data_IF_430744975239
#
_entry.id   IF_430744975239
#
_cell.length_a   1.000
_cell.length_b   1.000
_cell.length_c   1.000
_cell.angle_alpha   90.00
_cell.angle_beta   90.00
_cell.angle_gamma   90.00
#
_symmetry.space_group_name_H-M   'P 1'
#
loop_
_entity.id
_entity.type
_entity.pdbx_description
1 polymer ?
#
# COMPACT_ATOMS: atom_id res chain seq x y z
N UNK A 1 -3.54 -0.30 -25.18
CA UNK A 1 -4.39 0.55 -24.19
C UNK A 1 -5.46 1.13 -23.86
N UNK A 2 -5.84 0.54 -22.89
CA UNK A 2 -7.78 0.87 -22.85
C UNK A 2 -7.13 2.45 -21.61
N UNK A 3 -7.97 3.58 -21.75
CA UNK A 3 -8.19 4.57 -21.18
C UNK A 3 -8.50 3.83 -19.74
N UNK A 4 -7.67 3.93 -18.50
CA UNK A 4 -8.22 4.23 -17.04
C UNK A 4 -9.99 5.58 -16.60
N UNK A 5 -10.87 4.46 -16.33
CA UNK A 5 -11.82 5.20 -15.81
C UNK A 5 -11.76 6.32 -14.59
N UNK A 6 -10.36 7.53 -14.82
CA UNK A 6 -10.27 7.46 -13.29
C UNK A 6 -11.34 9.03 -12.84
N UNK A 7 -11.80 9.38 -14.00
CA UNK A 7 -12.94 10.52 -13.15
C UNK A 7 -14.01 9.89 -12.83
N UNK A 8 -14.73 8.91 -13.17
CA UNK A 8 -15.38 7.93 -12.44
C UNK A 8 -15.40 7.45 -11.11
N UNK A 9 -14.31 6.83 -11.14
CA UNK A 9 -13.62 6.38 -9.42
C UNK A 9 -13.28 7.73 -8.47
N UNK A 10 -12.65 8.44 -9.15
CA UNK A 10 -12.46 9.41 -8.39
C UNK A 10 -13.44 9.94 -8.00
N UNK A 11 -15.09 10.42 -8.70
CA UNK A 11 -16.14 10.56 -8.69
C UNK A 11 -17.09 9.98 -7.48
N UNK A 12 -16.22 8.26 -7.74
CA UNK A 12 -17.21 7.26 -7.05
C UNK A 12 -16.87 7.31 -5.46
N UNK A 13 -15.40 7.32 -5.33
CA UNK A 13 -14.63 7.48 -3.94
C UNK A 13 -15.20 8.60 -2.78
N UNK A 14 -15.21 9.92 -3.71
CA UNK A 14 -15.34 10.86 -3.23
C UNK A 14 -16.68 11.48 -2.32
N UNK A 15 -18.02 10.46 -3.60
CA UNK A 15 -19.42 10.46 -3.00
C UNK A 15 -18.97 9.31 -1.81
N UNK A 16 -18.99 8.38 -1.80
CA UNK A 16 -18.50 7.20 -0.45
C UNK A 16 -17.98 8.02 0.77
N UNK A 17 -16.76 8.94 0.72
CA UNK A 17 -16.26 9.29 1.50
C UNK A 17 -17.33 10.12 1.80
N UNK A 18 -18.51 11.07 1.30
CA UNK A 18 -19.10 12.10 1.79
C UNK A 18 -20.52 11.47 2.23
N UNK A 19 -20.76 10.70 1.70
CA UNK A 19 -22.52 10.10 1.43
C UNK A 19 -22.14 8.34 2.63
N UNK A 20 -21.15 8.28 2.54
CA UNK A 20 -21.06 6.95 2.96
C UNK A 20 -21.61 5.58 2.02
N UNK A 21 -22.43 4.03 2.45
CA UNK A 21 -22.96 3.57 1.85
C UNK A 21 -22.08 2.21 1.46
N UNK A 22 -22.43 1.46 0.66
CA UNK A 22 -21.83 0.67 -0.42
C UNK A 22 -21.06 1.03 -0.99
N UNK A 23 -19.53 0.43 -0.77
CA UNK A 23 -18.29 0.83 -2.13
C UNK A 23 -18.45 -0.10 -3.16
N UNK A 24 -18.67 0.53 -4.26
CA UNK A 24 -19.00 0.05 -5.50
C UNK A 24 -18.90 -0.61 -6.23
N UNK A 25 -17.10 -1.25 -5.38
CA UNK A 25 -15.93 -2.65 -5.71
C UNK A 25 -16.02 -3.51 -4.20
N UNK A 26 -16.41 -4.92 -4.46
CA UNK A 26 -16.67 -5.48 -3.43
C UNK A 26 -15.37 -6.67 -3.62
N UNK A 27 -14.11 -7.02 -2.91
CA UNK A 27 -13.65 -8.13 -2.30
C UNK A 27 -12.81 -8.76 -3.34
N UNK A 28 -12.84 -8.74 -4.21
CA UNK A 28 -11.77 -9.76 -5.13
C UNK A 28 -11.22 -9.12 -6.21
N UNK A 29 -11.80 -7.82 -6.77
CA UNK A 29 -11.07 -7.46 -7.99
C UNK A 29 -11.40 -5.93 -8.16
N UNK A 30 -10.97 -5.43 -7.02
CA UNK A 30 -10.99 -4.04 -6.96
C UNK A 30 -9.74 -3.55 -7.50
N UNK A 31 -9.72 -2.55 -8.43
CA UNK A 31 -9.04 -2.02 -9.19
C UNK A 31 -8.27 -1.15 -8.27
N UNK A 32 -6.35 -1.57 -8.67
CA UNK A 32 -5.37 -0.45 -7.88
C UNK A 32 -5.98 1.10 -7.51
N UNK A 33 -6.11 1.74 -8.51
CA UNK A 33 -6.92 2.87 -8.72
C UNK A 33 -7.94 3.09 -6.98
N UNK A 34 -8.38 1.97 -6.80
CA UNK A 34 -9.49 1.96 -5.33
C UNK A 34 -8.95 1.68 -4.30
N UNK A 35 -7.98 0.58 -4.47
CA UNK A 35 -7.40 -0.46 -3.00
C UNK A 35 -6.39 0.31 -2.52
N UNK A 36 -5.44 1.24 -2.82
CA UNK A 36 -4.38 2.14 -2.66
C UNK A 36 -4.52 2.72 -2.08
N UNK A 37 -5.67 4.09 -2.36
CA UNK A 37 -6.12 5.05 -1.85
C UNK A 37 -6.89 4.94 -0.69
N UNK A 38 -7.66 3.76 -1.11
CA UNK A 38 -8.74 3.22 0.86
C UNK A 38 -7.83 2.81 1.44
N UNK A 39 -6.65 1.76 1.61
CA UNK A 39 -5.44 1.50 2.29
C UNK A 39 -5.04 2.64 3.10
N UNK A 40 -4.93 3.31 2.40
CA UNK A 40 -4.45 4.86 2.55
C UNK A 40 -4.73 5.56 3.80
N UNK A 41 -6.26 6.00 3.41
CA UNK A 41 -7.63 6.35 4.64
C UNK A 41 -7.64 5.47 4.93
N UNK A 42 -7.55 4.24 5.16
CA UNK A 42 -7.51 2.92 6.67
C UNK A 42 -6.52 3.45 7.23
N UNK A 43 -5.18 3.56 7.30
CA UNK A 43 -4.43 3.40 7.85
C UNK A 43 -3.77 4.95 8.57
N UNK A 44 -4.30 6.10 7.53
CA UNK A 44 -3.92 7.13 8.42
C UNK A 44 -5.18 7.17 9.56
N UNK A 45 -6.74 6.94 9.29
CA UNK A 45 -7.74 7.20 10.36
C UNK A 45 -7.25 6.29 11.61
N UNK A 46 -7.09 4.82 11.22
CA UNK A 46 -6.62 4.17 11.86
C UNK A 46 -5.19 5.03 13.23
N UNK A 47 -4.48 5.33 12.33
CA UNK A 47 -3.73 6.27 12.99
C UNK A 47 -4.19 7.52 14.29
N UNK A 48 -4.79 8.53 13.01
CA UNK A 48 -5.63 9.15 14.12
C UNK A 48 -6.00 8.94 15.11
N UNK A 49 -7.00 7.87 14.75
CA UNK A 49 -7.37 6.98 16.41
C UNK A 49 -6.49 6.73 17.28
N UNK A 50 -5.17 6.16 16.73
CA UNK A 50 -4.38 5.73 18.13
C UNK A 50 -3.65 6.97 18.72
N UNK A 51 -4.01 7.95 17.91
CA UNK A 51 -3.33 9.57 18.72
C UNK A 51 -4.44 10.32 19.72
N UNK A 52 -6.02 9.65 19.33
CA UNK A 52 -6.95 10.25 19.87
C UNK A 52 -6.81 9.49 21.49
N UNK A 53 -6.41 7.90 21.44
CA UNK A 53 -5.95 7.53 22.48
C UNK A 53 -4.91 8.01 23.66
N UNK A 54 -3.79 8.44 23.01
CA UNK A 54 -2.63 8.71 23.73
C UNK A 54 -2.74 10.38 24.21
N UNK A 55 -3.99 10.81 23.91
CA UNK A 55 -4.01 12.59 24.53
C UNK A 55 -3.46 13.48 23.70
N UNK A 56 -3.08 14.47 25.00
CA UNK A 56 -2.42 15.76 24.02
C UNK A 56 -0.83 15.66 23.70
N UNK A 57 -0.75 16.59 22.23
CA UNK A 57 0.69 16.16 21.74
C UNK A 57 0.98 14.88 21.39
N UNK A 58 0.08 13.76 21.40
CA UNK A 58 0.44 12.73 20.88
C UNK A 58 1.20 12.19 19.63
N UNK A 59 1.28 12.91 18.96
CA UNK A 59 1.65 12.89 17.75
C UNK A 59 3.41 12.92 17.43
N UNK A 60 3.64 14.20 18.40
CA UNK A 60 4.99 14.63 18.55
C UNK A 60 5.60 13.58 19.82
N UNK A 61 4.77 12.79 20.40
CA UNK A 61 5.27 11.69 21.62
C UNK A 61 5.77 10.41 20.75
N UNK A 62 4.67 9.95 19.55
CA UNK A 62 5.16 8.35 19.22
C UNK A 62 6.62 9.35 18.03
N UNK A 63 6.21 10.04 17.35
CA UNK A 63 7.63 10.66 16.19
C UNK A 63 9.07 10.58 17.33
N UNK A 64 8.83 10.75 18.95
CA UNK A 64 9.61 10.83 19.74
C UNK A 64 10.26 9.02 19.90
N UNK A 65 9.31 8.58 20.26
CA UNK A 65 9.38 7.33 20.76
C UNK A 65 9.65 6.33 19.44
N UNK A 66 9.64 6.78 18.40
CA UNK A 66 10.27 5.96 16.98
C UNK A 66 11.65 6.50 16.14
N UNK A 67 12.07 7.32 16.82
CA UNK A 67 13.38 8.06 16.70
C UNK A 67 14.71 7.02 15.92
N UNK A 68 14.88 6.20 16.49
CA UNK A 68 15.61 5.26 16.26
C UNK A 68 15.27 4.47 15.00
N UNK A 69 14.17 3.90 15.03
CA UNK A 69 13.90 2.97 13.86
C UNK A 69 13.15 3.39 13.10
N UNK A 70 12.57 4.89 12.85
CA UNK A 70 11.76 6.07 12.20
C UNK A 70 9.86 4.61 12.01
N UNK A 71 9.69 5.58 10.89
CA UNK A 71 8.22 5.27 10.70
C UNK A 71 8.40 4.01 9.53
N UNK A 72 8.07 3.31 9.25
CA UNK A 72 7.90 2.23 8.04
C UNK A 72 6.78 1.67 7.50
N UNK A 73 6.74 1.80 6.16
CA UNK A 73 5.75 0.94 5.48
C UNK A 73 6.28 0.55 4.46
N UNK A 74 4.99 -0.69 3.58
CA UNK A 74 5.34 -1.58 2.63
C UNK A 74 4.25 -1.32 1.71
N UNK A 75 5.02 -1.53 0.49
CA UNK A 75 3.92 -1.18 -0.64
C UNK A 75 3.50 0.18 -0.66
N UNK A 76 2.50 0.57 -0.71
CA UNK A 76 1.37 1.47 -0.70
C UNK A 76 1.28 2.26 1.31
N UNK A 77 2.03 1.19 1.98
CA UNK A 77 2.28 1.76 3.22
C UNK A 77 3.04 2.34 3.33
N UNK A 78 4.23 2.54 2.60
CA UNK A 78 5.21 3.58 2.48
C UNK A 78 4.51 5.03 2.31
N UNK A 79 3.51 5.16 1.60
CA UNK A 79 2.83 6.61 1.44
C UNK A 79 2.28 7.31 2.92
N UNK A 80 1.83 6.10 3.51
CA UNK A 80 1.48 6.37 4.40
C UNK A 80 2.31 6.71 6.27
N UNK A 81 3.40 6.03 5.82
CA UNK A 81 4.44 6.04 6.72
C UNK A 81 5.13 7.38 6.20
N UNK A 82 5.28 8.11 5.27
CA UNK A 82 6.13 9.71 5.13
C UNK A 82 4.96 10.58 5.58
N UNK A 83 3.60 10.36 4.84
CA UNK A 83 1.88 11.39 5.81
C UNK A 83 2.57 11.56 7.20
N UNK A 84 2.80 10.14 7.57
CA UNK A 84 2.80 10.49 9.12
C UNK A 84 4.18 10.95 9.80
N UNK A 85 5.38 10.50 9.28
CA UNK A 85 6.57 10.67 9.54
C UNK A 85 7.38 12.26 8.85
N UNK A 86 6.46 13.41 7.86
CA UNK A 86 6.54 13.97 7.51
C UNK A 86 6.59 15.51 8.33
N UNK A 87 5.08 15.46 9.06
CA UNK A 87 4.48 16.22 9.84
C UNK A 87 5.22 16.59 11.19
N UNK A 88 5.54 17.70 12.04
CA UNK A 88 6.26 18.11 13.60
C UNK A 88 4.77 18.10 14.06
N UNK A 89 3.55 18.36 13.81
CA UNK A 89 2.29 18.49 14.56
C UNK A 89 1.08 17.53 14.00
N UNK A 90 0.36 17.52 14.79
CA UNK A 90 -1.05 16.66 14.11
C UNK A 90 -2.25 17.73 13.21
N UNK A 91 -1.35 18.70 13.49
CA UNK A 91 -2.33 19.67 12.44
C UNK A 91 -1.86 19.63 11.06
N UNK A 92 -0.97 19.70 10.70
CA UNK A 92 -0.37 19.15 9.43
C UNK A 92 -0.30 17.63 9.11
N UNK A 93 -0.97 16.98 10.27
CA UNK A 93 -1.49 15.33 9.56
C UNK A 93 -2.06 15.31 8.21
N UNK A 94 -3.21 16.04 8.09
CA UNK A 94 -4.24 15.86 6.80
C UNK A 94 -3.48 16.69 6.03
N UNK A 95 -2.51 17.38 5.75
CA UNK A 95 -1.99 17.77 4.30
C UNK A 95 -1.28 16.76 3.82
N UNK A 96 -0.53 16.40 4.70
CA UNK A 96 0.77 15.31 4.18
C UNK A 96 -0.43 14.03 3.76
N UNK A 97 -0.80 13.65 3.87
CA UNK A 97 -1.94 12.40 4.17
C UNK A 97 -2.77 13.12 2.84
N UNK A 98 -3.02 14.33 2.75
CA UNK A 98 -3.88 14.30 1.27
C UNK A 98 -2.54 14.45 0.24
N UNK A 99 -2.00 15.01 0.46
CA UNK A 99 -0.45 14.44 -0.58
C UNK A 99 -0.37 13.01 -0.80
N UNK A 100 -0.42 12.15 0.44
CA UNK A 100 -0.10 11.11 0.14
C UNK A 100 -1.29 10.18 -0.78
N UNK A 101 -2.49 10.42 -0.30
CA UNK A 101 -3.67 10.18 -0.89
C UNK A 101 -3.75 10.71 -2.64
N UNK A 102 -3.21 11.70 -2.78
CA UNK A 102 -3.19 12.08 -4.39
C UNK A 102 -2.21 11.12 -5.36
N UNK A 103 -1.18 10.42 -4.34
CA UNK A 103 -0.24 9.93 -4.96
C UNK A 103 -0.54 7.94 -4.82
N UNK A 104 -1.12 7.77 -4.12
CA UNK A 104 -1.86 6.58 -3.95
C UNK A 104 -2.95 6.40 -5.27
N UNK A 105 -3.73 7.36 -5.13
CA UNK A 105 -4.17 7.46 -6.69
C UNK A 105 -3.82 7.17 -7.83
N UNK A 106 -2.81 8.32 -8.28
CA UNK A 106 -1.95 8.40 -9.40
C UNK A 106 -1.04 6.60 -9.60
N UNK A 107 -0.66 6.32 -8.47
CA UNK A 107 0.28 4.43 -8.39
C UNK A 107 -1.10 3.57 -9.03
N UNK A 108 -2.09 3.54 -8.34
CA UNK A 108 -3.14 2.69 -8.47
C UNK A 108 -3.72 2.90 -10.08
N UNK A 109 -4.06 3.96 -10.31
CA UNK A 109 -4.73 4.43 -12.03
C UNK A 109 -3.01 3.73 -12.74
N UNK A 110 -1.92 4.00 -12.85
CA UNK A 110 -0.64 3.49 -13.49
C UNK A 110 -0.87 1.89 -13.53
N UNK A 111 -0.53 1.56 -12.33
CA UNK A 111 -0.73 0.34 -11.91
C UNK A 111 -1.52 -0.32 -12.81
N UNK A 112 -2.84 -0.07 -12.76
CA UNK A 112 -4.77 -0.58 -13.42
C UNK A 112 -4.14 -0.09 -15.17
N UNK A 113 -3.59 0.67 -15.12
CA UNK A 113 -2.92 1.06 -16.71
C UNK A 113 -2.54 -0.25 -17.58
N UNK A 114 -1.35 -0.45 -16.81
CA UNK A 114 -0.32 -1.98 -17.02
C UNK A 114 -1.23 -3.13 -16.75
N UNK A 115 -2.13 -3.05 -15.97
CA UNK A 115 -2.80 -4.39 -15.98
C UNK A 115 -3.89 -4.46 -16.29
N UNK A 116 -5.01 -4.87 -15.96
CA UNK A 116 -6.62 -4.58 -16.01
C UNK A 116 -7.35 -4.48 -17.41
N UNK A 117 -6.62 -2.90 -17.73
CA UNK A 117 -6.59 -1.95 -18.75
C UNK A 117 -5.51 -1.86 -20.31
N UNK A 118 -4.67 -3.24 -19.90
CA UNK A 118 -4.00 -2.99 -20.84
C UNK A 118 -4.33 -3.52 -22.01
N UNK A 119 -3.48 -3.79 -23.74
CA UNK A 119 -4.09 -4.50 -24.59
C UNK A 119 -4.25 -6.47 -24.37
N UNK A 120 -3.22 -6.61 -23.58
CA UNK A 120 -3.11 -7.87 -23.29
C UNK A 120 -2.88 -7.66 -21.58
N UNK A 121 -4.39 -8.21 -21.05
CA UNK A 121 -4.02 -7.98 -19.62
C UNK A 121 -3.39 -9.14 -19.03
N UNK A 122 -2.42 -8.47 -18.37
CA UNK A 122 -1.68 -9.38 -17.71
C UNK A 122 -2.22 -9.95 -16.45
N UNK A 123 -1.66 -10.75 -15.97
CA UNK A 123 -2.48 -11.96 -15.01
C UNK A 123 -0.98 -11.38 -14.08
N UNK A 124 -1.06 -10.55 -13.53
CA UNK A 124 -0.16 -10.02 -12.45
C UNK A 124 -0.22 -11.19 -11.14
N UNK A 125 1.01 -11.55 -10.51
CA UNK A 125 0.57 -12.28 -9.35
C UNK A 125 1.78 -12.20 -8.69
N UNK A 126 1.29 -11.77 -7.54
CA UNK A 126 2.41 -11.12 -6.14
C UNK A 126 1.64 -12.43 -5.23
N UNK A 127 3.31 -13.29 -4.65
CA UNK A 127 3.30 -14.75 -4.46
C UNK A 127 3.63 -14.30 -3.04
N UNK A 128 3.59 -14.62 -1.81
CA UNK A 128 4.24 -14.31 -0.56
C UNK A 128 5.18 -15.46 -0.26
N UNK A 129 5.73 -16.04 0.01
CA UNK A 129 6.61 -17.40 0.06
C UNK A 129 7.12 -17.34 1.37
N UNK A 130 7.16 -18.03 2.38
CA UNK A 130 7.16 -18.14 3.54
C UNK A 130 7.88 -19.80 3.76
N UNK A 131 9.01 -19.78 4.60
CA UNK A 131 10.00 -20.65 4.88
C UNK A 131 10.06 -20.94 6.60
N UNK A 132 10.23 -22.06 6.93
CA UNK A 132 10.69 -22.02 8.43
C UNK A 132 11.77 -21.58 9.02
N UNK A 133 12.25 -20.70 9.83
CA UNK A 133 13.55 -20.03 10.10
C UNK A 133 14.50 -21.45 10.98
N UNK A 134 15.88 -21.11 9.87
CA UNK A 134 16.49 -22.27 10.27
C UNK A 134 16.92 -23.30 8.56
N UNK A 135 15.66 -23.06 8.24
CA UNK A 135 15.18 -23.93 7.09
C UNK A 135 16.20 -23.54 5.99
N UNK A 136 17.72 -23.74 5.94
CA UNK A 136 17.96 -23.21 4.49
C UNK A 136 18.08 -24.05 3.19
N UNK A 137 17.90 -25.01 3.59
CA UNK A 137 17.22 -25.96 2.13
C UNK A 137 16.05 -25.58 1.30
N UNK A 138 14.97 -25.54 2.04
CA UNK A 138 13.75 -24.65 1.38
C UNK A 138 14.07 -23.26 0.92
N UNK A 139 14.84 -22.41 1.56
CA UNK A 139 15.65 -20.98 0.75
C UNK A 139 16.00 -21.10 -0.19
N UNK A 140 16.83 -22.15 0.18
CA UNK A 140 17.83 -22.42 -1.47
C UNK A 140 16.78 -22.95 -2.63
N UNK A 141 16.31 -24.02 -2.08
CA UNK A 141 14.71 -24.67 -3.40
C UNK A 141 14.02 -23.08 -4.07
N UNK A 142 13.51 -22.53 -2.92
CA UNK A 142 12.33 -21.29 -3.37
C UNK A 142 13.52 -20.75 -4.50
N UNK A 143 14.96 -20.41 -3.67
CA UNK A 143 15.51 -19.53 -4.34
C UNK A 143 16.07 -19.89 -5.99
N UNK A 144 16.26 -21.11 -6.07
CA UNK A 144 16.68 -21.58 -7.47
C UNK A 144 15.45 -21.70 -8.33
N UNK A 145 13.68 -21.99 -7.89
CA UNK A 145 13.27 -21.57 -8.46
C UNK A 145 12.86 -20.41 -8.92
N UNK A 146 12.91 -19.70 -8.32
CA UNK A 146 12.54 -17.77 -8.70
C UNK A 146 13.32 -17.78 -10.05
N UNK A 147 15.03 -18.19 -9.58
CA UNK A 147 16.09 -17.84 -10.69
C UNK A 147 15.83 -18.63 -11.98
N UNK A 148 14.95 -20.18 -12.16
CA UNK A 148 14.64 -20.70 -13.37
C UNK A 148 13.78 -19.54 -14.26
N UNK A 149 12.75 -18.47 -13.75
CA UNK A 149 12.19 -17.92 -13.84
C UNK A 149 12.80 -16.23 -14.52
N UNK A 150 13.50 -15.93 -15.88
CA UNK A 150 13.64 -14.60 -15.84
C UNK A 150 12.84 -13.44 -15.81
N UNK A 151 11.71 -13.84 -15.98
CA UNK A 151 10.57 -12.46 -15.56
C UNK A 151 9.91 -12.00 -14.49
N UNK A 152 11.15 -12.77 -13.47
CA UNK A 152 10.03 -12.24 -11.93
C UNK A 152 10.77 -11.74 -11.20
N UNK A 153 10.80 -10.69 -10.51
CA UNK A 153 11.34 -9.73 -9.71
C UNK A 153 10.80 -10.18 -8.31
N UNK A 154 12.00 -10.32 -7.35
CA UNK A 154 11.85 -10.71 -5.78
C UNK A 154 12.48 -9.54 -4.86
N UNK A 155 11.81 -9.77 -3.78
CA UNK A 155 11.84 -8.43 -2.49
C UNK A 155 12.31 -9.32 -1.12
N UNK A 156 13.00 -9.47 -0.59
CA UNK A 156 13.12 -9.96 0.61
C UNK A 156 12.66 -8.95 1.38
N UNK A 157 11.58 -10.11 2.35
CA UNK A 157 10.75 -9.11 3.54
C UNK A 157 11.62 -9.43 4.98
N UNK A 158 11.24 -10.70 4.87
CA UNK A 158 12.89 -10.73 6.44
C UNK A 158 13.39 -12.27 6.28
N UNK A 159 14.46 -12.58 7.41
CA UNK A 159 15.31 -13.89 7.05
C UNK A 159 14.31 -15.51 6.56
N UNK A 160 12.89 -15.08 6.80
CA UNK A 160 11.90 -16.40 6.69
C UNK A 160 10.82 -15.75 5.30
N UNK A 161 10.86 -14.71 4.59
CA UNK A 161 9.94 -14.61 3.83
C UNK A 161 10.13 -13.42 2.79
N UNK A 162 10.17 -13.89 1.71
CA UNK A 162 9.94 -13.07 0.36
C UNK A 162 8.64 -13.15 -0.31
N UNK A 163 8.49 -12.16 -1.42
CA UNK A 163 7.80 -11.35 -2.02
C UNK A 163 7.94 -11.41 -3.44
N UNK A 164 7.20 -12.26 -4.34
CA UNK A 164 7.32 -12.36 -5.76
C UNK A 164 6.38 -11.82 -6.51
N UNK A 165 7.05 -11.07 -7.66
CA UNK A 165 6.40 -10.60 -8.53
C UNK A 165 6.41 -10.61 -9.78
N UNK A 166 5.57 -10.61 -10.90
CA UNK A 166 6.19 -10.79 -12.06
C UNK A 166 5.59 -9.78 -12.70
N UNK A 167 6.38 -9.03 -13.61
CA UNK A 167 6.56 -7.94 -14.50
C UNK A 167 6.01 -7.82 -15.75
#
# INVERSE_FOLDING_TARGET
>A
MRQVPGSKYLGNLSQWIQDGGSFPHHQRDSPNHYALPVTLLLQISQYARYLEHLGNDSHRQVLGSVRSGGIQGFCVGLLSAIAVASPKSEADLGSAAAVGLRLAVCIGAYVDHDGIFSHEPNKNACVAIRWREGNVEEKTEVGNIIRSYSEVGQQLFSSTEILIWSL
#
